data_IF_253167225498
#
_entry.id   IF_253167225498
#
_cell.length_a   1.000
_cell.length_b   1.000
_cell.length_c   1.000
_cell.angle_alpha   90.00
_cell.angle_beta   90.00
_cell.angle_gamma   90.00
#
_symmetry.space_group_name_H-M   'P 1'
#
loop_
_entity.id
_entity.type
_entity.pdbx_description
1 polymer ?
#
# COMPACT_ATOMS: atom_id res chain seq x y z
N UNK A 1 -6.08 -12.28 22.69
CA UNK A 1 -5.69 -13.64 22.74
C UNK A 1 -4.38 -12.96 21.53
N UNK A 2 -3.15 -13.82 21.53
CA UNK A 2 -1.91 -13.72 21.32
C UNK A 2 -2.09 -14.31 19.44
N UNK A 3 -1.73 -13.39 19.00
CA UNK A 3 -1.38 -13.24 17.75
C UNK A 3 -0.37 -14.24 17.26
N UNK A 4 -0.62 -15.54 16.60
CA UNK A 4 0.51 -16.46 16.03
C UNK A 4 0.55 -16.70 14.59
N UNK A 5 1.45 -15.63 14.28
CA UNK A 5 1.95 -15.58 12.71
C UNK A 5 1.62 -17.24 12.06
N UNK A 6 2.71 -17.76 12.56
CA UNK A 6 2.91 -19.32 12.39
C UNK A 6 1.22 -20.20 12.17
N UNK A 7 0.28 -20.46 12.94
CA UNK A 7 -0.76 -20.42 12.74
C UNK A 7 -1.49 -19.92 12.14
N UNK A 8 -1.47 -18.57 11.76
CA UNK A 8 -1.90 -17.84 10.44
C UNK A 8 -1.57 -18.42 8.79
N UNK A 9 -0.07 -18.69 8.80
CA UNK A 9 0.73 -18.99 8.00
C UNK A 9 0.09 -20.27 7.85
N UNK A 10 -0.21 -21.72 8.66
CA UNK A 10 -0.79 -22.61 8.52
C UNK A 10 -2.48 -22.65 7.52
N UNK A 11 -3.00 -21.75 7.92
CA UNK A 11 -4.15 -21.59 7.79
C UNK A 11 -4.40 -21.06 5.83
N UNK A 12 -3.12 -20.16 5.46
CA UNK A 12 -2.80 -20.24 3.99
C UNK A 12 -2.60 -21.38 3.34
N UNK A 13 -1.67 -22.24 3.87
CA UNK A 13 -1.29 -23.97 3.01
C UNK A 13 -2.48 -24.58 3.31
N UNK A 14 -3.78 -23.83 2.66
CA UNK A 14 -4.91 -25.01 2.42
C UNK A 14 -4.58 -25.95 1.06
N UNK A 15 -5.03 -27.12 1.02
CA UNK A 15 -4.63 -28.54 -0.27
C UNK A 15 -4.91 -27.77 -1.75
N UNK A 16 -5.87 -26.75 -1.36
CA UNK A 16 -6.05 -26.34 -2.40
C UNK A 16 -5.55 -25.06 -3.18
N UNK A 17 -4.73 -24.78 -2.16
CA UNK A 17 -3.20 -23.55 -2.67
C UNK A 17 -2.26 -24.18 -2.87
N UNK A 18 -1.69 -25.52 -2.31
CA UNK A 18 -0.59 -26.84 -2.73
C UNK A 18 -1.17 -26.69 -3.96
N UNK A 19 -2.19 -27.50 -4.26
CA UNK A 19 -2.30 -28.18 -5.45
C UNK A 19 -2.34 -26.52 -6.82
N UNK A 20 -2.51 -25.55 -6.51
CA UNK A 20 -2.53 -24.82 -7.57
C UNK A 20 -1.36 -23.92 -8.08
N UNK A 21 -0.32 -24.36 -6.89
CA UNK A 21 1.09 -24.30 -6.85
C UNK A 21 1.52 -25.22 -7.26
N UNK A 22 1.60 -26.54 -8.02
CA UNK A 22 1.93 -27.37 -7.91
C UNK A 22 1.20 -27.27 -9.44
N UNK A 23 0.28 -26.85 -9.80
CA UNK A 23 -0.34 -27.07 -11.06
C UNK A 23 0.43 -25.89 -11.71
N UNK A 24 0.46 -24.89 -11.42
CA UNK A 24 1.26 -24.05 -11.58
C UNK A 24 2.52 -23.88 -12.66
N UNK A 25 3.29 -24.63 -11.16
CA UNK A 25 4.81 -24.84 -11.11
C UNK A 25 4.95 -26.16 -12.18
N UNK A 26 3.86 -26.71 -12.40
CA UNK A 26 4.03 -28.43 -12.95
C UNK A 26 5.18 -29.37 -11.97
N UNK A 27 5.00 -28.92 -10.76
CA UNK A 27 5.19 -30.05 -9.63
C UNK A 27 4.69 -30.73 -9.08
N UNK A 28 4.80 -32.33 -8.60
CA UNK A 28 4.22 -32.59 -7.57
C UNK A 28 3.79 -31.37 -6.03
N UNK A 29 2.99 -32.04 -5.52
CA UNK A 29 1.97 -31.54 -4.57
C UNK A 29 3.22 -31.70 -3.19
N UNK A 30 3.75 -32.74 -2.93
CA UNK A 30 5.02 -32.77 -1.92
C UNK A 30 6.17 -31.85 -2.23
N UNK A 31 6.54 -31.56 -3.36
CA UNK A 31 7.89 -30.71 -3.89
C UNK A 31 6.77 -29.19 -3.62
N UNK A 32 5.67 -29.01 -3.84
CA UNK A 32 4.60 -27.75 -3.33
C UNK A 32 4.63 -27.25 -2.44
N UNK A 33 4.19 -28.22 -1.37
CA UNK A 33 4.45 -28.14 0.10
C UNK A 33 5.23 -27.88 0.54
N UNK A 34 6.56 -28.46 0.10
CA UNK A 34 8.00 -28.35 1.08
C UNK A 34 8.20 -26.64 0.84
N UNK A 35 7.94 -26.46 -0.53
CA UNK A 35 8.44 -25.54 -0.98
C UNK A 35 7.61 -24.38 -0.26
N UNK A 36 6.45 -24.51 -0.08
CA UNK A 36 5.95 -23.44 0.67
C UNK A 36 5.96 -23.53 1.90
N UNK A 37 6.03 -24.19 2.77
CA UNK A 37 6.33 -24.07 4.08
C UNK A 37 7.61 -23.83 4.12
N UNK A 38 8.32 -23.94 3.51
CA UNK A 38 9.86 -23.20 3.55
C UNK A 38 10.02 -21.45 3.36
N UNK A 39 9.18 -20.88 1.72
CA UNK A 39 8.67 -19.93 1.58
C UNK A 39 8.18 -18.63 2.67
N UNK A 40 7.12 -19.44 3.09
CA UNK A 40 6.41 -18.00 4.26
C UNK A 40 7.35 -17.89 5.67
N UNK A 41 7.70 -18.57 6.25
CA UNK A 41 9.01 -17.64 6.94
C UNK A 41 10.04 -17.39 6.74
N UNK A 42 10.43 -17.87 5.19
CA UNK A 42 11.89 -16.74 4.75
C UNK A 42 10.71 -15.32 4.53
N UNK A 43 9.94 -15.19 4.07
CA UNK A 43 9.43 -14.26 3.74
C UNK A 43 8.88 -13.19 5.02
N UNK A 44 8.53 -13.61 5.70
CA UNK A 44 8.53 -12.90 6.99
C UNK A 44 9.55 -12.87 7.77
N UNK A 45 10.94 -13.47 7.45
CA UNK A 45 12.11 -12.81 8.07
C UNK A 45 12.37 -11.90 7.22
N UNK A 46 12.27 -11.96 5.65
CA UNK A 46 12.73 -10.84 5.29
C UNK A 46 12.25 -9.59 5.19
N UNK A 47 10.88 -9.18 5.98
CA UNK A 47 10.08 -8.30 5.61
C UNK A 47 10.21 -7.95 7.59
N UNK A 48 10.83 -8.86 8.26
CA UNK A 48 11.07 -8.81 9.70
C UNK A 48 12.36 -7.67 9.40
N UNK A 49 13.37 -8.32 8.57
CA UNK A 49 14.79 -7.65 8.60
C UNK A 49 14.14 -5.68 7.73
N UNK A 50 13.08 -6.07 6.70
CA UNK A 50 12.71 -4.61 6.04
C UNK A 50 12.03 -3.62 7.08
N UNK A 51 11.22 -4.11 8.11
CA UNK A 51 10.62 -2.95 8.96
C UNK A 51 11.72 -2.61 10.19
N UNK A 52 12.94 -3.29 10.46
CA UNK A 52 14.21 -2.90 11.17
C UNK A 52 14.64 -1.67 10.96
N UNK A 53 13.82 -1.15 9.38
CA UNK A 53 14.09 0.59 9.35
C UNK A 53 12.94 1.10 9.67
N UNK A 54 13.19 2.18 9.84
CA UNK A 54 11.98 3.28 9.67
C UNK A 54 11.49 3.30 7.61
N UNK A 55 12.10 3.20 7.20
CA UNK A 55 11.79 3.54 5.34
C UNK A 55 11.42 2.24 5.17
N UNK A 56 11.78 1.12 5.60
CA UNK A 56 11.10 -0.18 5.14
C UNK A 56 9.24 -0.71 5.96
N UNK A 57 9.44 -0.01 7.12
CA UNK A 57 8.66 0.14 8.02
C UNK A 57 7.41 0.89 7.33
N UNK A 58 7.41 1.90 6.70
CA UNK A 58 6.75 3.05 6.01
C UNK A 58 6.18 2.15 4.38
N UNK A 59 7.68 1.44 3.84
CA UNK A 59 7.25 1.34 2.34
C UNK A 59 6.12 -0.05 2.96
N UNK A 60 6.22 -0.65 3.76
CA UNK A 60 5.20 -1.96 3.69
C UNK A 60 3.75 -1.40 4.32
N UNK A 61 4.03 -0.66 5.04
CA UNK A 61 2.52 0.17 5.74
C UNK A 61 1.62 0.47 4.39
N UNK A 62 2.27 1.09 3.49
CA UNK A 62 1.59 1.87 2.29
C UNK A 62 0.90 0.89 1.31
N UNK A 63 1.86 -0.33 1.35
CA UNK A 63 1.40 -1.27 0.50
C UNK A 63 0.52 -2.38 0.79
N UNK A 64 0.54 -2.04 2.30
CA UNK A 64 -0.71 -2.76 2.89
C UNK A 64 -2.04 -2.08 2.95
N UNK A 65 -1.54 -0.90 3.29
CA UNK A 65 -2.71 0.37 2.74
C UNK A 65 -3.53 -0.10 1.26
N UNK A 66 -2.82 -0.64 0.29
CA UNK A 66 -3.26 -0.07 -0.81
C UNK A 66 -3.64 -1.60 -1.22
N UNK A 67 -3.36 -2.64 -0.37
CA UNK A 67 -3.81 -3.90 -0.45
C UNK A 67 -5.61 -4.06 0.05
N UNK A 68 -6.04 -3.06 0.87
CA UNK A 68 -7.01 -3.29 1.59
C UNK A 68 -8.50 -3.94 0.73
N UNK A 69 -8.38 -3.84 -0.63
CA UNK A 69 -9.76 -4.20 -1.20
C UNK A 69 -9.73 -5.57 -1.76
N UNK A 70 -8.65 -5.86 -2.23
CA UNK A 70 -8.18 -7.02 -2.78
C UNK A 70 -7.78 -8.41 -1.60
N UNK A 71 -8.22 -9.25 -1.80
CA UNK A 71 -7.73 -10.36 -0.90
C UNK A 71 -7.42 -11.05 -2.41
N UNK A 72 -5.89 -11.76 -2.06
CA UNK A 72 -4.73 -12.31 -2.61
C UNK A 72 -5.24 -13.73 -3.52
N UNK A 73 -6.53 -14.24 -2.27
CA UNK A 73 -7.24 -15.60 -2.55
C UNK A 73 -8.17 -15.51 -3.61
N UNK A 74 -9.07 -14.21 -3.93
CA UNK A 74 -9.94 -13.55 -4.62
C UNK A 74 -9.21 -13.69 -6.41
N UNK A 75 -8.48 -12.83 -6.00
CA UNK A 75 -7.90 -12.98 -7.61
C UNK A 75 -6.67 -14.06 -7.54
N UNK A 76 -6.53 -14.91 -7.46
CA UNK A 76 -6.26 -16.29 -7.79
C UNK A 76 -7.44 -17.44 -8.45
N UNK A 77 -8.93 -16.83 -7.89
CA UNK A 77 -9.87 -17.67 -8.71
C UNK A 77 -10.30 -16.44 -9.49
N UNK A 78 -10.36 -15.47 -9.81
CA UNK A 78 -10.72 -14.51 -10.79
C UNK A 78 -9.69 -14.39 -11.61
N UNK A 79 -8.31 -13.99 -11.35
CA UNK A 79 -7.35 -13.79 -12.43
C UNK A 79 -6.43 -15.11 -12.58
N UNK A 80 -6.14 -15.80 -11.74
CA UNK A 80 -5.70 -16.96 -11.92
C UNK A 80 -4.07 -16.90 -11.38
N UNK A 81 -3.01 -17.64 -11.42
CA UNK A 81 -2.37 -18.08 -11.04
C UNK A 81 -1.08 -17.33 -11.67
N UNK A 82 -0.82 -16.88 -12.81
CA UNK A 82 0.10 -16.05 -13.66
C UNK A 82 0.00 -14.49 -13.41
N UNK A 83 -1.40 -14.31 -13.37
CA UNK A 83 -1.40 -12.44 -12.87
C UNK A 83 -1.12 -12.15 -11.23
N UNK A 84 -1.47 -13.34 -10.31
CA UNK A 84 -0.79 -12.84 -8.97
C UNK A 84 0.65 -13.12 -9.07
N UNK A 85 0.91 -13.80 -9.83
CA UNK A 85 2.75 -14.28 -9.67
C UNK A 85 3.32 -12.55 -9.83
N UNK A 86 2.91 -11.98 -10.98
CA UNK A 86 3.73 -10.72 -11.94
C UNK A 86 2.99 -10.19 -10.84
N UNK A 87 2.03 -10.04 -10.13
CA UNK A 87 1.70 -8.98 -8.94
C UNK A 87 2.78 -9.13 -7.57
N UNK A 88 3.17 -10.05 -7.43
CA UNK A 88 3.68 -10.40 -6.24
C UNK A 88 4.94 -10.21 -6.71
N UNK A 89 5.73 -10.89 -7.61
CA UNK A 89 7.04 -10.28 -8.04
C UNK A 89 7.18 -8.99 -7.95
N UNK A 90 6.54 -8.10 -8.39
CA UNK A 90 6.32 -6.58 -8.57
C UNK A 90 6.32 -5.82 -7.07
N UNK A 91 5.34 -6.66 -6.47
CA UNK A 91 5.61 -6.18 -5.31
C UNK A 91 6.87 -6.44 -4.17
N UNK A 92 7.11 -7.48 -4.23
CA UNK A 92 8.55 -8.47 -3.51
C UNK A 92 9.65 -7.51 -3.96
N UNK A 93 10.00 -7.13 -5.56
CA UNK A 93 11.01 -6.06 -5.76
C UNK A 93 10.83 -4.99 -5.42
N UNK A 94 9.50 -4.68 -5.47
CA UNK A 94 9.62 -3.23 -4.47
C UNK A 94 9.82 -2.82 -3.16
N UNK A 95 9.09 -4.28 -2.55
CA UNK A 95 9.62 -4.07 -1.25
C UNK A 95 10.96 -4.11 -0.87
N UNK A 96 11.64 -5.51 -1.12
CA UNK A 96 12.77 -6.29 -0.72
C UNK A 96 13.95 -6.01 -2.04
N UNK A 97 13.84 -5.52 -2.95
CA UNK A 97 14.94 -4.87 -4.18
C UNK A 97 14.71 -6.18 -4.69
N UNK A 98 14.99 -5.67 -6.07
CA UNK A 98 15.44 -7.18 -7.11
C UNK A 98 16.76 -8.22 -7.00
N UNK A 99 17.54 -7.69 -5.94
CA UNK A 99 18.81 -8.40 -5.80
C UNK A 99 17.82 -9.65 -4.45
N UNK A 100 17.81 -8.98 -3.60
CA UNK A 100 16.96 -9.68 -2.21
C UNK A 100 16.30 -11.09 -3.00
N UNK A 101 15.09 -10.65 -4.09
CA UNK A 101 14.13 -11.08 -4.00
C UNK A 101 14.38 -12.15 -5.20
N UNK A 102 15.40 -12.17 -5.85
CA UNK A 102 16.07 -13.04 -7.03
C UNK A 102 17.42 -13.96 -5.97
N UNK A 103 17.48 -14.15 -4.91
CA UNK A 103 18.89 -14.29 -3.73
C UNK A 103 17.99 -15.02 -3.06
N UNK A 104 16.37 -14.84 -2.51
CA UNK A 104 15.39 -15.27 -1.62
C UNK A 104 14.84 -16.87 -2.95
N UNK A 105 14.43 -16.76 -4.02
CA UNK A 105 14.07 -17.68 -4.85
C UNK A 105 15.09 -18.47 -5.61
N UNK A 106 16.82 -18.50 -5.99
CA UNK A 106 17.44 -19.15 -5.73
C UNK A 106 17.64 -19.41 -4.62
N UNK A 107 17.36 -19.22 -3.35
CA UNK A 107 17.99 -20.45 -1.87
C UNK A 107 16.53 -21.05 -2.32
N UNK A 108 15.27 -20.87 -2.40
CA UNK A 108 13.92 -21.61 -2.01
C UNK A 108 14.14 -22.56 -3.27
N UNK A 109 14.40 -21.95 -4.45
CA UNK A 109 14.71 -22.94 -5.29
C UNK A 109 15.17 -23.94 -5.56
N UNK A 110 16.57 -24.35 -5.01
CA UNK A 110 17.19 -24.98 -4.59
C UNK A 110 16.91 -25.75 -3.40
N UNK A 111 16.25 -25.46 -2.90
CA UNK A 111 15.71 -26.17 -1.23
C UNK A 111 14.49 -26.96 -1.73
N UNK A 112 13.71 -26.83 -2.67
CA UNK A 112 12.51 -27.30 -3.40
C UNK A 112 12.90 -28.06 -4.60
N UNK A 113 13.94 -28.33 -4.77
CA UNK A 113 14.64 -29.03 -6.11
C UNK A 113 13.94 -28.29 -7.86
N UNK A 114 13.22 -27.12 -7.88
CA UNK A 114 12.79 -26.89 -8.98
C UNK A 114 13.54 -25.71 -9.50
N UNK A 115 14.76 -25.78 -9.32
CA UNK A 115 15.49 -24.49 -9.93
C UNK A 115 15.25 -22.99 -10.00
N UNK A 116 15.80 -21.96 -10.37
CA UNK A 116 15.35 -20.67 -9.77
C UNK A 116 14.48 -20.30 -10.84
N UNK A 117 14.00 -20.26 -11.57
CA UNK A 117 12.65 -20.14 -12.35
C UNK A 117 11.15 -21.07 -10.88
N UNK A 118 11.29 -21.78 -10.27
CA UNK A 118 10.85 -22.37 -9.76
C UNK A 118 10.48 -21.53 -8.45
N UNK A 119 11.59 -21.25 -8.24
CA UNK A 119 11.51 -20.70 -6.77
C UNK A 119 10.91 -19.30 -7.17
N UNK A 120 11.71 -18.54 -8.02
CA UNK A 120 10.91 -17.15 -8.57
C UNK A 120 9.28 -17.20 -8.33
N UNK A 121 8.53 -18.31 -9.29
CA UNK A 121 7.13 -17.83 -9.12
C UNK A 121 6.83 -18.60 -8.09
N UNK A 122 7.04 -19.57 -7.31
CA UNK A 122 6.60 -19.35 -6.26
C UNK A 122 6.37 -18.24 -5.03
N UNK A 123 7.91 -17.77 -5.10
CA UNK A 123 7.91 -16.39 -4.21
C UNK A 123 6.85 -15.75 -4.58
N UNK A 124 7.12 -15.60 -5.89
CA UNK A 124 5.76 -14.60 -6.66
C UNK A 124 4.50 -14.93 -6.24
N UNK A 125 3.85 -16.24 -6.06
CA UNK A 125 2.45 -16.65 -5.93
C UNK A 125 2.21 -16.43 -4.32
N UNK A 126 3.68 -16.97 -3.54
CA UNK A 126 3.33 -16.51 -2.28
C UNK A 126 3.30 -15.71 -1.43
N UNK A 127 4.47 -14.38 -1.95
CA UNK A 127 4.46 -13.16 -1.49
C UNK A 127 3.13 -12.74 -1.11
N UNK A 128 2.39 -12.49 -2.25
CA UNK A 128 0.66 -11.77 -1.79
C UNK A 128 0.09 -12.28 -0.95
N UNK A 129 0.10 -13.72 -0.91
CA UNK A 129 -0.70 -14.58 0.18
C UNK A 129 -0.42 -13.92 1.63
N UNK A 130 1.23 -14.10 1.85
CA UNK A 130 1.80 -13.68 3.12
C UNK A 130 1.28 -12.23 2.98
N UNK A 131 1.14 -11.39 2.30
CA UNK A 131 1.32 -9.58 2.48
C UNK A 131 -0.13 -9.84 3.04
N UNK A 132 -0.95 -10.57 2.05
CA UNK A 132 -2.93 -10.37 2.29
C UNK A 132 -2.72 -10.55 4.01
N UNK A 133 -2.01 -12.01 4.42
CA UNK A 133 -2.74 -12.57 5.59
C UNK A 133 -2.49 -11.53 6.46
N UNK A 134 -0.87 -10.66 6.24
CA UNK A 134 -0.69 -9.84 7.32
C UNK A 134 -1.22 -8.49 7.05
N UNK A 135 -1.94 -8.22 6.04
CA UNK A 135 -2.98 -7.23 5.86
C UNK A 135 -3.99 -7.61 6.78
N UNK A 136 -4.63 -8.65 6.21
CA UNK A 136 -6.34 -9.17 7.32
C UNK A 136 -5.66 -8.83 9.05
N UNK A 137 -4.37 -9.61 9.47
CA UNK A 137 -3.96 -9.24 10.56
C UNK A 137 -3.56 -7.96 11.15
N UNK A 138 -3.37 -6.96 10.24
CA UNK A 138 -3.29 -5.55 10.58
C UNK A 138 -4.78 -5.17 11.00
N UNK A 139 -5.67 -5.47 10.04
CA UNK A 139 -7.05 -4.97 10.00
C UNK A 139 -7.65 -5.88 11.83
N UNK A 140 -7.26 -7.00 11.37
CA UNK A 140 -8.28 -7.52 13.02
C UNK A 140 -7.74 -7.23 13.95
N UNK A 141 -6.25 -6.59 14.49
CA UNK A 141 -5.94 -5.95 15.48
C UNK A 141 -5.87 -4.91 15.56
N UNK A 142 -6.43 -3.50 14.42
CA UNK A 142 -6.74 -2.10 14.34
C UNK A 142 -4.97 -1.80 15.00
N UNK A 143 -3.80 -2.48 14.04
CA UNK A 143 -2.39 -1.97 14.40
C UNK A 143 -2.07 -1.36 13.51
N UNK A 144 -1.32 -0.23 13.62
CA UNK A 144 -0.32 0.44 12.59
C UNK A 144 1.05 0.04 12.13
N UNK A 145 1.30 0.46 11.60
CA UNK A 145 2.61 -0.03 11.15
C UNK A 145 3.50 -0.49 11.74
N UNK A 146 4.10 0.64 12.89
CA UNK A 146 4.48 0.71 14.41
C UNK A 146 4.38 -0.26 15.11
N UNK A 147 2.99 -1.13 14.66
CA UNK A 147 2.61 -2.18 16.07
C UNK A 147 3.00 -3.57 15.40
N UNK A 148 2.87 -3.64 13.81
CA UNK A 148 3.29 -4.79 13.10
C UNK A 148 4.98 -4.60 13.48
N UNK A 149 5.70 -3.62 12.86
CA UNK A 149 6.70 -4.00 13.02
C UNK A 149 7.35 -3.89 14.40
N UNK A 150 6.48 -3.95 15.76
CA UNK A 150 6.88 -4.44 16.78
C UNK A 150 6.69 -6.05 17.06
N UNK A 151 5.34 -6.38 16.59
CA UNK A 151 4.95 -7.48 16.19
C UNK A 151 6.07 -8.67 15.36
N UNK A 152 6.51 -8.30 14.04
CA UNK A 152 7.37 -9.26 13.39
C UNK A 152 8.55 -8.92 13.80
N UNK A 153 9.40 -8.09 14.65
CA UNK A 153 10.21 -8.43 15.88
C UNK A 153 10.06 -9.14 17.04
N UNK A 154 8.96 -9.14 17.61
CA UNK A 154 8.75 -9.94 18.87
C UNK A 154 8.97 -11.32 18.12
N UNK A 155 7.95 -11.33 17.21
CA UNK A 155 7.99 -12.93 16.38
C UNK A 155 9.48 -13.61 15.87
N UNK A 156 10.39 -13.04 15.58
CA UNK A 156 11.28 -12.90 14.82
C UNK A 156 11.89 -13.99 15.12
N UNK A 157 12.37 -14.62 16.29
CA UNK A 157 12.86 -15.75 17.01
C UNK A 157 11.73 -17.06 16.37
N UNK A 158 10.86 -17.29 16.71
CA UNK A 158 10.00 -18.20 16.13
C UNK A 158 9.93 -18.29 14.98
N UNK A 159 9.58 -16.54 13.97
CA UNK A 159 10.22 -16.88 12.47
C UNK A 159 11.34 -18.11 12.18
N UNK A 160 12.47 -17.45 12.52
CA UNK A 160 13.45 -17.92 12.29
C UNK A 160 13.82 -19.78 12.96
N UNK A 161 13.06 -20.16 14.01
CA UNK A 161 12.62 -21.33 13.89
C UNK A 161 11.66 -22.27 13.22
N UNK A 162 11.30 -21.67 12.13
CA UNK A 162 9.77 -22.30 11.77
C UNK A 162 10.95 -22.73 10.15
N UNK A 163 12.72 -21.72 9.96
CA UNK A 163 12.59 -21.83 8.04
C UNK A 163 13.45 -23.46 8.89
N UNK A 164 13.34 -24.08 8.10
CA UNK A 164 14.32 -25.58 7.33
C UNK A 164 15.79 -25.86 8.01
N UNK A 165 16.39 -25.77 7.99
CA UNK A 165 17.40 -25.77 8.37
C UNK A 165 18.43 -25.90 7.01
N UNK A 166 17.92 -26.92 6.37
CA UNK A 166 18.56 -26.87 4.90
C UNK A 166 18.18 -26.02 4.07
N UNK A 167 17.41 -24.69 3.94
CA UNK A 167 17.38 -23.73 3.66
C UNK A 167 17.96 -22.48 4.42
N UNK A 168 18.26 -22.42 5.81
CA UNK A 168 18.93 -21.55 6.48
C UNK A 168 20.09 -21.96 5.88
N UNK A 169 20.77 -22.90 5.51
CA UNK A 169 22.15 -22.93 4.66
C UNK A 169 22.56 -22.18 3.64
N UNK A 170 21.43 -21.60 2.60
CA UNK A 170 21.37 -21.43 1.61
C UNK A 170 21.44 -20.18 1.47
N UNK A 171 20.22 -19.74 2.45
CA UNK A 171 20.19 -17.83 2.75
C UNK A 171 21.49 -17.52 3.24
N UNK A 172 22.41 -18.54 4.15
CA UNK A 172 23.33 -17.99 4.91
C UNK A 172 24.45 -18.11 3.84
N UNK A 173 24.43 -18.92 2.94
CA UNK A 173 25.74 -19.16 1.60
C UNK A 173 25.18 -18.18 0.90
N UNK A 174 24.07 -17.59 0.18
CA UNK A 174 23.55 -16.75 0.08
C UNK A 174 24.03 -14.92 0.37
N UNK A 175 24.57 -14.99 1.75
CA UNK A 175 24.57 -13.41 2.27
C UNK A 175 23.72 -13.01 2.84
N UNK A 176 22.16 -13.75 2.99
CA UNK A 176 21.21 -12.95 3.04
C UNK A 176 20.98 -13.08 4.95
N UNK A 177 21.48 -14.02 5.08
CA UNK A 177 21.29 -13.79 6.75
C UNK A 177 22.33 -12.81 7.84
N UNK A 178 23.66 -12.84 6.92
CA UNK A 178 24.85 -12.37 7.42
C UNK A 178 24.06 -10.43 6.86
N UNK A 179 22.99 -10.17 6.12
CA UNK A 179 23.36 -9.22 5.69
C UNK A 179 21.52 -8.55 6.87
N UNK A 180 20.93 -9.55 7.08
CA UNK A 180 19.72 -9.52 8.03
C UNK A 180 20.74 -9.05 9.35
N UNK A 181 21.44 -9.80 9.89
CA UNK A 181 22.02 -9.82 11.25
C UNK A 181 22.88 -8.18 11.17
N UNK A 182 23.38 -8.00 10.21
CA UNK A 182 24.12 -6.31 9.90
C UNK A 182 22.86 -5.30 9.99
N UNK A 183 22.35 -5.22 9.45
CA UNK A 183 21.28 -4.39 9.10
C UNK A 183 20.49 -3.76 10.60
N UNK A 184 20.58 -5.22 10.94
CA UNK A 184 19.46 -5.09 12.77
C UNK A 184 21.02 -4.77 13.75
N UNK A 185 21.89 -5.18 13.43
CA UNK A 185 23.07 -4.20 14.24
C UNK A 185 23.22 -2.83 13.95
N UNK A 186 23.24 -2.33 12.81
CA UNK A 186 23.27 -0.83 12.36
C UNK A 186 21.61 -0.22 13.21
N UNK A 187 20.84 -1.12 13.01
CA UNK A 187 19.22 -0.58 13.44
C UNK A 187 19.41 -0.27 15.34
N UNK A 188 20.24 -1.01 15.76
CA UNK A 188 20.59 -1.69 17.14
C UNK A 188 21.39 -0.44 17.85
N UNK A 189 22.16 -0.30 17.03
CA UNK A 189 23.73 0.57 17.24
C UNK A 189 23.20 2.01 17.10
N UNK A 190 21.98 2.19 16.50
CA UNK A 190 21.63 3.62 16.15
C UNK A 190 20.36 3.62 17.13
N UNK A 191 19.75 2.73 17.95
CA UNK A 191 18.64 2.88 18.36
C UNK A 191 19.40 2.76 20.33
N UNK A 192 20.95 2.45 19.94
CA UNK A 192 21.77 2.57 21.40
C UNK A 192 21.95 3.81 21.54
N UNK A 193 22.50 5.00 20.47
CA UNK A 193 23.13 6.06 20.55
C UNK A 193 21.69 6.70 20.92
N UNK A 194 21.18 6.66 20.15
CA UNK A 194 19.59 7.34 21.20
C UNK A 194 19.07 7.06 22.15
N UNK A 195 19.51 5.65 23.02
CA UNK A 195 19.58 5.75 24.45
C UNK A 195 20.58 5.53 24.90
N UNK A 196 21.84 5.90 24.95
CA UNK A 196 22.78 5.82 25.13
C UNK A 196 23.91 7.17 25.53
N UNK A 197 22.73 8.42 25.00
CA UNK A 197 22.73 9.62 24.64
C UNK A 197 21.75 10.42 25.79
N UNK A 198 20.98 9.42 26.73
CA UNK A 198 20.49 9.82 28.30
C UNK A 198 21.02 9.55 29.39
N UNK A 199 22.19 8.73 29.61
CA UNK A 199 22.92 8.74 30.54
C UNK A 199 24.21 8.94 30.71
N UNK A 200 24.78 9.35 31.24
CA UNK A 200 26.28 10.03 32.08
C UNK A 200 26.92 11.15 31.18
N UNK A 201 27.70 11.88 31.92
CA UNK A 201 28.62 13.00 31.52
C UNK A 201 28.97 13.16 30.61
N UNK A 202 28.71 15.04 31.08
CA UNK A 202 29.33 16.22 29.96
C UNK A 202 28.91 17.41 30.63
N UNK A 203 28.79 17.64 31.70
CA UNK A 203 28.97 18.89 32.40
C UNK A 203 30.10 19.72 32.02
N UNK A 204 30.70 20.77 32.01
CA UNK A 204 31.65 21.32 31.13
C UNK A 204 31.77 20.77 30.30
N UNK A 205 31.39 21.87 28.47
CA UNK A 205 32.09 22.76 28.34
C UNK A 205 31.38 23.19 26.98
N UNK A 206 31.36 24.52 26.84
CA UNK A 206 30.53 25.36 25.88
C UNK A 206 29.30 25.98 25.98
N UNK A 207 28.89 25.90 26.79
CA UNK A 207 28.96 28.10 27.35
C UNK A 207 29.31 28.44 26.24
N UNK A 208 29.22 28.51 24.87
CA UNK A 208 29.42 29.94 23.71
C UNK A 208 28.45 29.76 22.80
N UNK A 209 27.64 29.81 22.52
CA UNK A 209 26.84 30.42 21.39
C UNK A 209 25.29 30.78 21.17
N UNK A 210 25.34 31.57 22.18
CA UNK A 210 23.61 32.31 22.26
C UNK A 210 23.92 33.12 21.15
N UNK A 211 22.12 32.50 20.32
CA UNK A 211 21.52 33.05 19.43
C UNK A 211 20.26 32.92 19.18
N UNK A 212 19.18 33.34 19.39
CA UNK A 212 17.58 32.87 19.04
C UNK A 212 16.83 32.07 20.03
N UNK A 213 16.24 32.60 20.79
CA UNK A 213 14.75 31.77 21.27
C UNK A 213 13.72 31.33 20.22
N UNK A 214 12.79 30.44 20.27
CA UNK A 214 12.66 30.07 19.49
C UNK A 214 11.37 29.46 20.91
N UNK A 215 10.32 30.07 21.13
CA UNK A 215 9.13 29.92 22.49
C UNK A 215 8.72 28.73 21.70
N UNK A 216 7.88 27.70 22.54
CA UNK A 216 7.73 26.45 22.85
C UNK A 216 6.41 26.24 22.28
N UNK A 217 6.10 26.02 20.61
CA UNK A 217 4.79 26.16 20.01
C UNK A 217 3.89 24.43 20.60
N UNK A 218 4.74 23.48 21.71
CA UNK A 218 4.45 22.50 21.34
C UNK A 218 2.96 22.75 22.70
N UNK A 219 2.98 23.50 23.68
CA UNK A 219 1.74 23.80 24.42
C UNK A 219 0.20 24.06 22.98
N UNK A 220 0.48 24.85 22.00
CA UNK A 220 -0.86 25.78 21.18
C UNK A 220 -1.39 24.12 20.84
N UNK A 221 -0.02 22.68 20.07
CA UNK A 221 -0.93 21.32 19.51
C UNK A 221 -1.19 20.85 20.81
N UNK A 222 -1.11 21.48 21.92
CA UNK A 222 -2.01 20.28 22.97
C UNK A 222 -3.44 21.29 23.32
N UNK A 223 -3.28 21.87 22.48
CA UNK A 223 -5.07 22.81 23.22
C UNK A 223 -5.87 22.55 21.79
N UNK A 224 -5.11 22.52 20.69
CA UNK A 224 -5.56 21.87 19.57
C UNK A 224 -6.06 20.47 19.87
N UNK A 225 -5.72 19.71 20.29
CA UNK A 225 -5.84 17.81 20.37
C UNK A 225 -7.11 17.99 21.39
N UNK A 226 -7.08 18.74 22.82
CA UNK A 226 -8.01 18.32 23.40
C UNK A 226 -9.23 19.49 23.42
N UNK A 227 -9.40 20.35 22.07
CA UNK A 227 -10.69 20.70 21.44
C UNK A 227 -11.09 20.38 20.46
N UNK A 228 -10.39 18.95 19.86
CA UNK A 228 -11.04 18.46 18.60
C UNK A 228 -11.84 17.21 18.84
N UNK A 229 -11.24 16.33 20.54
CA UNK A 229 -11.95 15.84 21.15
C UNK A 229 -12.76 15.56 22.24
N UNK A 230 -12.87 17.14 22.77
CA UNK A 230 -14.47 17.02 22.79
C UNK A 230 -15.88 17.53 22.13
N UNK A 231 -15.11 17.90 20.95
CA UNK A 231 -16.34 18.64 19.90
C UNK A 231 -16.62 16.97 19.44
N UNK A 232 -15.78 15.87 19.23
CA UNK A 232 -16.19 14.55 18.54
C UNK A 232 -17.08 13.82 19.69
N UNK A 233 -17.36 14.48 20.78
CA UNK A 233 -18.44 13.76 21.08
C UNK A 233 -19.40 14.08 21.84
N UNK A 234 -19.74 15.38 21.23
CA UNK A 234 -20.65 16.67 21.00
C UNK A 234 -21.56 16.09 20.15
N UNK A 235 -21.97 14.96 19.19
CA UNK A 235 -22.89 14.39 18.50
C UNK A 235 -23.75 14.06 18.68
N UNK A 236 -25.28 14.08 18.66
CA UNK A 236 -25.91 13.08 19.94
C UNK A 236 -25.99 11.82 18.46
N UNK A 237 -26.29 10.94 19.08
CA UNK A 237 -26.29 9.25 18.74
C UNK A 237 -27.83 9.27 18.36
N UNK A 238 -28.04 9.52 17.22
CA UNK A 238 -29.57 8.83 16.86
C UNK A 238 -29.65 7.29 15.72
N UNK A 239 -29.52 6.63 17.07
CA UNK A 239 -30.23 4.88 16.26
C UNK A 239 -31.33 5.20 15.56
N UNK A 240 -31.36 4.67 15.02
CA UNK A 240 -33.06 3.85 14.06
C UNK A 240 -32.80 2.96 13.26
N UNK A 241 -33.21 1.57 14.01
CA UNK A 241 -33.08 0.29 13.42
C UNK A 241 -34.40 0.32 12.58
N UNK A 242 -34.00 -0.32 11.43
CA UNK A 242 -35.23 -0.55 10.55
C UNK A 242 -34.52 -1.94 9.79
N UNK A 243 -35.02 -2.79 10.25
CA UNK A 243 -34.93 -4.13 9.99
C UNK A 243 -35.57 -4.07 8.26
N UNK A 244 -35.03 -4.53 7.54
CA UNK A 244 -35.37 -5.20 6.14
C UNK A 244 -34.84 -6.56 5.80
N UNK A 245 -36.08 -7.54 6.01
CA UNK A 245 -35.85 -8.99 5.37
C UNK A 245 -36.56 -8.87 3.91
N UNK A 246 -35.24 -9.05 2.82
CA UNK A 246 -36.10 -9.12 1.61
C UNK A 246 -35.24 -10.54 0.99
N UNK A 247 -35.60 -11.65 1.11
CA UNK A 247 -36.44 -12.53 0.48
C UNK A 247 -35.47 -12.84 -0.97
N UNK A 248 -34.59 -13.69 -1.21
CA UNK A 248 -34.68 -14.15 -2.53
C UNK A 248 -35.58 -14.31 -3.74
N UNK A 249 -35.19 -13.55 -4.66
CA UNK A 249 -36.37 -13.84 -6.22
C UNK A 249 -35.63 -14.05 -7.35
N UNK A 250 -35.46 -15.02 -8.16
CA UNK A 250 -34.83 -14.65 -9.67
C UNK A 250 -35.57 -14.40 -10.46
N UNK A 251 -35.30 -13.14 -11.22
CA UNK A 251 -36.19 -12.54 -12.24
C UNK A 251 -35.11 -12.66 -13.42
N UNK A 252 -35.21 -13.33 -14.01
CA UNK A 252 -35.06 -14.09 -15.16
C UNK A 252 -35.09 -11.99 -16.79
N UNK A 253 -33.53 -12.63 -17.16
CA UNK A 253 -34.02 -11.84 -18.25
C UNK A 253 -34.57 -10.28 -18.72
N UNK A 254 -33.29 -9.71 -18.76
CA UNK A 254 -33.37 -8.16 -20.21
C UNK A 254 -31.85 -8.60 -20.78
N UNK A 255 -31.79 -8.73 -22.32
CA UNK A 255 -31.03 -9.13 -22.64
C UNK A 255 -30.43 -7.37 -22.90
N UNK A 256 -29.49 -7.31 -23.28
CA UNK A 256 -28.28 -6.05 -23.92
C UNK A 256 -28.35 -4.94 -23.19
N UNK A 257 -27.12 -5.04 -22.05
CA UNK A 257 -26.27 -3.88 -22.53
C UNK A 257 -24.70 -4.37 -21.54
N UNK A 258 -24.12 -4.80 -22.49
CA UNK A 258 -22.47 -4.49 -21.91
C UNK A 258 -22.02 -3.75 -21.01
N UNK A 259 -21.42 -3.92 -19.96
CA UNK A 259 -20.51 -2.98 -19.20
C UNK A 259 -19.76 -1.75 -20.46
N UNK A 260 -20.23 -0.42 -20.23
CA UNK A 260 -20.15 0.45 -21.11
C UNK A 260 -18.33 -0.07 -20.95
N UNK A 261 -17.83 -0.14 -22.46
CA UNK A 261 -16.46 -0.52 -22.65
C UNK A 261 -15.67 1.20 -22.94
N UNK A 262 -15.13 1.20 -21.57
CA UNK A 262 -14.54 2.58 -21.44
C UNK A 262 -12.89 2.85 -22.05
N UNK A 263 -12.59 1.35 -23.00
CA UNK A 263 -11.11 1.55 -23.42
C UNK A 263 -11.27 2.06 -25.22
N UNK A 264 -10.52 2.76 -25.12
CA UNK A 264 -10.18 3.73 -26.36
C UNK A 264 -8.74 3.74 -26.76
N UNK A 265 -8.19 3.22 -28.27
CA UNK A 265 -7.35 2.64 -28.58
C UNK A 265 -6.69 1.67 -27.61
N UNK A 266 -6.70 1.01 -27.00
CA UNK A 266 -6.52 -0.14 -25.75
C UNK A 266 -6.07 0.46 -24.26
N UNK A 267 -6.36 1.64 -23.96
CA UNK A 267 -6.46 2.51 -23.10
C UNK A 267 -7.19 3.37 -21.97
N UNK A 268 -7.76 2.27 -20.98
CA UNK A 268 -9.18 2.60 -20.30
C UNK A 268 -8.97 4.21 -19.92
N UNK A 269 -9.69 4.93 -20.51
CA UNK A 269 -10.26 5.68 -19.97
C UNK A 269 -11.12 6.43 -18.60
N UNK A 270 -11.18 5.27 -17.80
CA UNK A 270 -11.81 5.70 -16.30
C UNK A 270 -10.76 4.98 -15.51
N UNK A 271 -9.56 4.45 -15.60
CA UNK A 271 -8.37 4.12 -14.68
C UNK A 271 -7.37 5.40 -15.00
N UNK A 272 -7.49 6.40 -16.24
CA UNK A 272 -6.68 7.49 -16.53
C UNK A 272 -7.52 8.76 -16.06
N UNK A 273 -8.80 8.91 -16.46
CA UNK A 273 -9.04 10.05 -15.19
C UNK A 273 -8.96 9.82 -13.42
N UNK A 274 -9.12 8.50 -13.19
CA UNK A 274 -9.04 8.05 -11.76
C UNK A 274 -7.59 8.31 -11.33
N UNK A 275 -6.40 7.96 -11.81
CA UNK A 275 -4.94 8.50 -12.10
C UNK A 275 -5.10 10.06 -11.61
N UNK A 276 -5.70 11.13 -12.65
CA UNK A 276 -5.50 11.90 -12.90
C UNK A 276 -6.03 12.93 -11.80
N UNK A 277 -7.36 12.24 -11.39
CA UNK A 277 -8.07 12.27 -10.53
C UNK A 277 -7.59 12.58 -8.78
N UNK A 278 -6.75 11.48 -8.96
CA UNK A 278 -5.94 10.91 -7.26
C UNK A 278 -4.60 12.00 -7.03
N UNK A 279 -3.93 12.41 -8.43
CA UNK A 279 -2.98 13.09 -8.45
C UNK A 279 -3.21 14.99 -7.79
N UNK A 280 -4.58 15.01 -8.35
CA UNK A 280 -5.07 16.63 -8.36
C UNK A 280 -5.60 16.33 -6.69
N UNK A 281 -6.03 15.50 -6.20
CA UNK A 281 -6.49 15.13 -4.80
C UNK A 281 -4.94 15.16 -4.19
N UNK A 282 -4.06 14.56 -4.21
CA UNK A 282 -3.00 14.28 -3.63
C UNK A 282 -2.24 15.44 -3.46
N UNK A 283 -2.46 16.52 -4.54
CA UNK A 283 -1.51 17.70 -4.71
C UNK A 283 -2.24 19.23 -4.31
N UNK A 284 -3.07 19.33 -4.46
CA UNK A 284 -4.65 20.24 -4.00
C UNK A 284 -4.44 20.74 -2.86
N UNK A 285 -4.57 19.61 -1.42
CA UNK A 285 -4.09 19.95 -0.40
C UNK A 285 -2.76 20.25 0.24
N UNK A 286 -1.69 19.99 -0.44
CA UNK A 286 -0.32 20.56 0.07
C UNK A 286 -0.12 21.53 -0.61
N UNK A 287 -1.03 22.63 -1.07
CA UNK A 287 -0.79 24.17 -1.77
C UNK A 287 -1.46 24.84 -0.49
N UNK A 288 -0.46 25.07 0.53
CA UNK A 288 -0.89 25.72 1.78
C UNK A 288 -0.04 27.44 1.60
N UNK A 289 0.63 27.84 1.21
CA UNK A 289 1.47 28.29 0.83
C UNK A 289 2.07 28.76 -0.47
N UNK A 290 2.41 29.75 -0.59
CA UNK A 290 3.33 30.68 -2.13
C UNK A 290 4.14 29.47 -2.94
N UNK A 291 4.70 29.24 -1.64
CA UNK A 291 5.88 28.08 -2.22
C UNK A 291 5.92 26.85 -2.71
N UNK A 292 4.65 26.52 -2.00
CA UNK A 292 3.97 25.30 -2.02
C UNK A 292 3.31 25.27 -3.57
N UNK A 293 2.24 26.45 -3.76
CA UNK A 293 1.79 26.65 -5.07
C UNK A 293 2.71 26.76 -6.30
N UNK A 294 3.91 27.41 -6.04
CA UNK A 294 4.97 27.12 -6.75
C UNK A 294 5.10 25.70 -7.67
N UNK A 295 5.70 25.18 -6.51
CA UNK A 295 6.59 23.65 -6.70
C UNK A 295 5.00 22.76 -7.09
N UNK A 296 3.86 23.11 -6.76
CA UNK A 296 2.83 22.21 -6.89
C UNK A 296 1.84 22.67 -8.79
N UNK A 297 2.62 23.93 -9.27
CA UNK A 297 1.68 24.21 -10.40
C UNK A 297 2.43 23.17 -11.69
N UNK A 298 3.50 22.97 -11.78
CA UNK A 298 4.34 21.75 -12.94
C UNK A 298 2.93 20.46 -13.30
N UNK A 299 2.73 20.16 -11.94
CA UNK A 299 2.20 18.71 -11.75
C UNK A 299 0.56 18.80 -11.88
N UNK A 300 0.43 19.90 -11.43
CA UNK A 300 -1.28 20.24 -11.85
C UNK A 300 -1.73 20.58 -12.74
N UNK A 301 -0.64 20.95 -13.37
CA UNK A 301 -0.82 21.25 -14.93
C UNK A 301 -0.69 20.32 -16.11
N UNK A 302 0.44 19.21 -15.79
CA UNK A 302 0.35 17.98 -16.61
C UNK A 302 -0.95 17.20 -16.13
N UNK A 303 -1.35 17.30 -14.89
CA UNK A 303 -2.77 16.14 -14.71
C UNK A 303 -3.88 17.15 -15.34
N UNK A 304 -4.24 18.36 -15.44
CA UNK A 304 -4.84 18.82 -16.61
C UNK A 304 -4.77 18.82 -17.77
N UNK A 305 -3.30 18.78 -18.62
CA UNK A 305 -3.05 18.15 -19.89
C UNK A 305 -3.55 16.35 -19.82
N UNK A 306 -3.56 15.70 -19.09
CA UNK A 306 -3.68 14.51 -19.39
C UNK A 306 -5.56 14.50 -19.25
N UNK A 307 -6.13 15.24 -18.55
CA UNK A 307 -7.93 15.40 -18.88
C UNK A 307 -8.35 15.50 -19.69
N UNK A 308 -7.38 16.81 -20.60
CA UNK A 308 -7.51 17.23 -22.41
C UNK A 308 -7.42 16.11 -23.16
N UNK A 309 -6.14 15.18 -22.86
CA UNK A 309 -5.85 14.14 -24.05
C UNK A 309 -7.29 12.84 -23.47
N UNK A 310 -7.88 13.14 -22.46
CA UNK A 310 -8.85 11.89 -21.99
C UNK A 310 -10.34 12.79 -22.93
N UNK A 311 -10.27 14.42 -22.56
CA UNK A 311 -11.65 14.75 -23.44
C UNK A 311 -11.56 14.47 -25.08
N UNK A 312 -10.18 14.72 -25.64
CA UNK A 312 -10.17 14.48 -27.05
C UNK A 312 -10.34 12.85 -27.29
N UNK A 313 -10.28 11.81 -26.40
CA UNK A 313 -10.41 10.36 -26.61
C UNK A 313 -11.69 10.04 -26.21
N UNK A 314 -12.17 10.86 -25.51
CA UNK A 314 -13.80 10.25 -24.77
C UNK A 314 -14.06 10.52 -26.29
N UNK A 315 -14.21 11.78 -26.85
CA UNK A 315 -14.83 12.02 -28.19
C UNK A 315 -14.91 10.76 -28.77
N UNK A 316 -14.20 9.73 -29.34
CA UNK A 316 -14.53 8.37 -29.78
C UNK A 316 -14.86 7.50 -29.16
N UNK A 317 -15.75 7.60 -28.04
CA UNK A 317 -16.15 6.76 -26.90
C UNK A 317 -17.99 6.55 -27.77
N UNK A 318 -18.56 5.47 -27.25
CA UNK A 318 -20.27 5.33 -27.65
C UNK A 318 -20.66 6.27 -26.61
N UNK A 319 -21.88 6.71 -27.02
CA UNK A 319 -23.05 7.73 -26.49
C UNK A 319 -23.19 7.23 -25.14
N UNK A 320 -22.88 5.97 -24.58
CA UNK A 320 -23.07 5.10 -23.38
C UNK A 320 -22.15 5.35 -22.62
N UNK A 321 -20.52 5.06 -23.38
CA UNK A 321 -19.62 5.62 -22.52
C UNK A 321 -19.21 6.79 -22.30
N UNK A 322 -19.23 7.83 -23.17
CA UNK A 322 -19.42 9.06 -22.82
C UNK A 322 -20.13 9.50 -21.62
N UNK A 323 -21.41 9.04 -21.44
CA UNK A 323 -22.21 9.03 -20.55
C UNK A 323 -21.60 8.51 -19.88
N UNK A 324 -21.39 7.52 -19.21
CA UNK A 324 -20.60 6.37 -18.07
C UNK A 324 -19.35 7.72 -17.58
N UNK A 325 -18.66 8.06 -18.47
CA UNK A 325 -17.19 9.15 -18.34
C UNK A 325 -17.91 9.94 -17.17
N UNK A 326 -18.64 11.07 -17.84
CA UNK A 326 -19.58 12.03 -17.47
C UNK A 326 -19.82 11.62 -15.86
N UNK A 327 -20.41 10.63 -15.88
CA UNK A 327 -20.90 10.52 -14.34
C UNK A 327 -20.01 10.22 -13.01
N UNK A 328 -18.90 9.63 -13.91
CA UNK A 328 -17.52 9.64 -13.11
C UNK A 328 -16.80 10.66 -12.61
N UNK A 329 -16.94 11.66 -13.55
CA UNK A 329 -16.60 12.83 -13.72
C UNK A 329 -17.45 14.03 -12.41
N UNK A 330 -19.11 13.98 -12.45
CA UNK A 330 -19.46 14.84 -12.15
C UNK A 330 -19.70 14.18 -10.40
N UNK A 331 -19.16 12.88 -10.47
CA UNK A 331 -19.22 12.09 -8.70
C UNK A 331 -18.35 12.84 -8.26
N UNK A 332 -16.68 13.17 -9.29
CA UNK A 332 -15.37 13.64 -8.42
C UNK A 332 -15.18 14.97 -8.65
N UNK A 333 -16.40 15.56 -9.11
CA UNK A 333 -16.16 17.56 -8.81
C UNK A 333 -16.66 18.27 -7.67
N UNK A 334 -17.00 17.45 -7.09
CA UNK A 334 -17.82 18.26 -5.62
C UNK A 334 -16.64 17.93 -4.74
N UNK A 335 -15.74 17.07 -4.61
CA UNK A 335 -14.67 16.78 -3.81
C UNK A 335 -13.19 17.73 -4.51
N UNK A 336 -12.84 17.88 -5.20
CA UNK A 336 -11.67 19.06 -5.74
C UNK A 336 -12.33 20.65 -5.68
N UNK A 337 -14.00 20.38 -5.93
CA UNK A 337 -14.40 22.10 -6.23
C UNK A 337 -13.83 22.67 -4.65
N UNK A 338 -14.17 21.73 -3.46
CA UNK A 338 -14.21 21.93 -2.13
C UNK A 338 -12.31 22.10 -2.14
N UNK A 339 -11.73 21.22 -2.46
CA UNK A 339 -10.19 21.59 -1.94
C UNK A 339 -9.81 22.84 -3.25
N UNK A 340 -10.59 23.00 -3.97
CA UNK A 340 -9.84 24.28 -5.05
C UNK A 340 -10.59 25.85 -3.77
N UNK A 341 -11.93 25.59 -3.07
CA UNK A 341 -11.99 26.57 -2.38
C UNK A 341 -11.38 26.85 -1.23
N UNK A 342 -10.92 25.88 -0.55
CA UNK A 342 -10.10 25.78 0.43
C UNK A 342 -8.29 26.51 -0.18
N UNK A 343 -8.16 26.52 -0.97
CA UNK A 343 -7.06 26.94 -1.74
C UNK A 343 -6.94 28.64 -2.05
N UNK A 344 -8.22 28.62 -2.50
CA UNK A 344 -8.86 30.10 -2.59
C UNK A 344 -8.72 30.78 -1.52
N UNK A 345 -8.98 30.29 -0.25
CA UNK A 345 -8.89 30.83 0.77
C UNK A 345 -7.59 31.29 1.35
N UNK A 346 -6.19 30.72 1.14
CA UNK A 346 -5.25 30.80 1.37
C UNK A 346 -4.62 31.90 0.92
N UNK A 347 -3.20 32.42 1.29
CA UNK A 347 -2.46 33.62 0.55
C UNK A 347 -1.99 32.55 -1.03
N UNK A 348 -2.12 31.88 -1.31
CA UNK A 348 -1.52 30.81 -2.16
C UNK A 348 -2.40 31.18 -3.30
N UNK A 349 -3.94 31.36 -3.23
CA UNK A 349 -4.90 31.28 -3.74
C UNK A 349 -4.86 31.92 -4.87
N UNK A 350 -4.22 33.32 -4.74
CA UNK A 350 -3.73 33.92 -6.11
C UNK A 350 -3.25 33.73 -6.93
N UNK A 351 -1.92 33.09 -6.79
CA UNK A 351 -1.10 32.33 -7.63
C UNK A 351 -1.63 30.97 -8.36
N UNK A 352 -2.34 30.40 -7.72
CA UNK A 352 -2.95 29.06 -7.84
C UNK A 352 -4.48 29.56 -8.97
N UNK A 353 -5.15 30.45 -8.74
CA UNK A 353 -6.39 30.88 -9.48
C UNK A 353 -6.32 30.59 -11.20
N UNK A 354 -5.65 31.31 -11.75
CA UNK A 354 -5.79 30.47 -13.23
C UNK A 354 -5.19 29.28 -13.65
N UNK A 355 -4.65 28.40 -12.58
CA UNK A 355 -4.71 26.83 -13.05
C UNK A 355 -5.93 26.20 -11.89
N UNK A 356 -6.56 27.23 -11.31
CA UNK A 356 -7.82 26.50 -10.03
C UNK A 356 -8.56 26.21 -11.20
N UNK A 357 -8.71 27.71 -12.20
CA UNK A 357 -9.93 28.03 -12.73
C UNK A 357 -10.30 27.21 -14.13
N UNK A 358 -8.57 26.95 -14.39
CA UNK A 358 -8.78 26.18 -16.03
C UNK A 358 -8.84 24.76 -15.59
N UNK A 359 -9.04 24.31 -14.11
CA UNK A 359 -9.40 23.07 -13.84
C UNK A 359 -10.52 22.60 -14.04
N UNK A 360 -11.43 24.00 -13.00
CA UNK A 360 -12.57 23.94 -13.14
C UNK A 360 -13.46 23.68 -14.55
N UNK A 361 -12.71 24.94 -15.32
CA UNK A 361 -13.53 24.57 -16.60
C UNK A 361 -12.88 23.01 -17.09
N UNK A 362 -12.51 22.77 -17.18
CA UNK A 362 -12.30 21.00 -17.69
C UNK A 362 -12.98 20.26 -17.04
N UNK A 363 -12.84 20.20 -15.82
CA UNK A 363 -14.03 19.14 -15.20
C UNK A 363 -15.73 19.11 -15.44
N UNK A 364 -15.92 20.39 -15.73
CA UNK A 364 -17.19 20.90 -16.30
C UNK A 364 -17.84 20.30 -17.56
N UNK A 365 -16.42 20.58 -18.98
CA UNK A 365 -16.29 20.44 -20.21
C UNK A 365 -16.74 19.07 -19.93
N UNK A 366 -15.71 18.40 -19.38
CA UNK A 366 -15.85 16.45 -19.09
C UNK A 366 -16.89 16.28 -18.56
N UNK A 367 -17.68 16.98 -17.81
CA UNK A 367 -18.84 16.35 -17.35
C UNK A 367 -20.24 16.78 -18.14
N UNK A 368 -19.86 17.40 -19.28
CA UNK A 368 -20.71 17.43 -20.38
C UNK A 368 -20.44 16.44 -21.77
N UNK A 369 -19.32 15.82 -21.75
CA UNK A 369 -19.36 15.18 -22.78
C UNK A 369 -19.86 14.10 -23.14
#
# INVERSE_FOLDING_TARGET
>A
MAVNLISAAQQLLTPEVIAQIASFLGMDRGAAQKAATAAIPTILASLSDLVGTPAGANQLSKLLSQQQGSNPMDMLRDAGAPDLAQLGSSMLSGLLGGRTTDTMAQAIGKFAGTGDGGGKSLLALVGPLVLGMLSKQQRDAGMDANGLASLLRSQKDQIMAAIPSGLSDQLGAAGLIDKARSGMATAAATGSRIAGASGATGASQAARAAGRAQWPYWLAALVIAAGLSIYALQRPTEQTVAQNTNVTRPSAGTVGMAPADLTVDGVNLANQVNSSLGTLKAQLPTITDQASAQAALPKINDAISQLDGITARAAKLSPEGRRALAKLIVAAAPAINEMCDKISATPAGTIAKPVIDNLRAKLDELAKV
#
